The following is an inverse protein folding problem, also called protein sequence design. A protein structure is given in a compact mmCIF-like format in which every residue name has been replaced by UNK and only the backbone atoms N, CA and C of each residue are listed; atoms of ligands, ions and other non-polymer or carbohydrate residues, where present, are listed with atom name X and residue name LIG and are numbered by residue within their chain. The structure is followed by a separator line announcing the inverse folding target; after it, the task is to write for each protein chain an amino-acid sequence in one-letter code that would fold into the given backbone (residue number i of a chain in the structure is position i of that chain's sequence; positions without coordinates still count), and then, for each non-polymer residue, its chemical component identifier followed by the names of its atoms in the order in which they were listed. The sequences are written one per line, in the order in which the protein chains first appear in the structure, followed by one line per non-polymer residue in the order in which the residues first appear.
data_IF_974150191211
#
_entry.id   IF_974150191211
#
_cell.length_a   1.000
_cell.length_b   1.000
_cell.length_c   1.000
_cell.angle_alpha   90.00
_cell.angle_beta   90.00
_cell.angle_gamma   90.00
#
_symmetry.space_group_name_H-M   'P 1'
#
loop_
_entity.id
_entity.type
_entity.pdbx_description
1 polymer ?
#
# COMPACT_ATOMS: atom_id res chain seq x y z
N UNK A 1 -10.70 -27.83 -2.23
CA UNK A 1 -10.16 -29.06 -2.87
C UNK A 1 -8.40 -28.66 -3.03
N UNK A 2 -7.49 -29.91 -3.06
CA UNK A 2 -6.42 -28.50 -2.73
C UNK A 2 -5.73 -29.40 -4.25
N UNK A 3 -5.14 -28.12 -5.25
CA UNK A 3 -4.72 -28.88 -6.14
C UNK A 3 -3.35 -28.81 -5.99
N UNK A 4 -2.59 -29.80 -5.67
CA UNK A 4 -1.14 -30.49 -5.67
C UNK A 4 -0.60 -30.07 -7.09
N UNK A 5 -0.06 -29.95 -7.99
CA UNK A 5 0.61 -30.31 -9.35
C UNK A 5 1.61 -30.32 -8.52
N UNK A 6 2.54 -31.87 -8.43
CA UNK A 6 3.85 -31.80 -8.72
C UNK A 6 3.95 -31.93 -10.48
N UNK A 7 5.55 -31.39 -10.67
CA UNK A 7 6.20 -30.69 -12.03
C UNK A 7 7.21 -32.36 -11.57
N UNK A 8 7.26 -32.67 -12.69
CA UNK A 8 8.03 -34.20 -13.51
C UNK A 8 9.15 -33.80 -13.76
N UNK A 9 10.34 -34.13 -13.41
CA UNK A 9 11.84 -33.73 -13.78
C UNK A 9 12.42 -34.14 -15.26
N UNK A 10 11.47 -34.39 -16.70
CA UNK A 10 11.80 -34.68 -17.48
C UNK A 10 11.84 -33.98 -18.71
N UNK A 11 11.82 -32.66 -18.17
CA UNK A 11 12.06 -31.45 -19.30
C UNK A 11 13.09 -30.67 -19.00
N UNK A 12 14.06 -30.36 -18.15
CA UNK A 12 15.22 -30.17 -17.86
C UNK A 12 16.48 -31.04 -17.43
N UNK A 13 16.86 -32.14 -17.96
CA UNK A 13 17.57 -33.25 -17.45
C UNK A 13 19.08 -32.67 -16.96
N UNK A 14 19.58 -30.92 -17.07
CA UNK A 14 20.88 -31.14 -17.12
C UNK A 14 21.31 -29.58 -16.25
N UNK A 15 20.40 -28.81 -15.53
CA UNK A 15 20.53 -27.76 -14.82
C UNK A 15 21.16 -28.04 -13.35
N UNK A 16 21.59 -27.06 -13.26
CA UNK A 16 22.42 -26.89 -11.51
C UNK A 16 21.11 -26.53 -10.76
N UNK A 17 21.22 -27.56 -9.41
CA UNK A 17 20.37 -26.72 -8.45
C UNK A 17 20.31 -25.53 -7.96
N UNK A 18 21.10 -24.68 -7.96
CA UNK A 18 20.93 -23.18 -7.44
C UNK A 18 20.15 -22.50 -8.87
N UNK A 19 19.96 -22.20 -9.76
CA UNK A 19 19.36 -22.07 -10.88
C UNK A 19 17.74 -22.53 -10.74
N UNK A 20 17.69 -23.38 -10.26
CA UNK A 20 16.32 -24.44 -9.83
C UNK A 20 15.36 -23.32 -9.00
N UNK A 21 16.03 -22.94 -8.04
CA UNK A 21 15.54 -22.41 -6.95
C UNK A 21 15.49 -20.96 -7.43
N UNK A 22 16.15 -20.16 -8.34
CA UNK A 22 15.53 -18.99 -9.20
C UNK A 22 14.66 -18.81 -9.95
N UNK A 23 14.41 -20.18 -10.98
CA UNK A 23 13.47 -20.57 -11.66
C UNK A 23 11.90 -21.12 -10.82
N UNK A 24 12.23 -21.59 -9.90
CA UNK A 24 10.37 -21.99 -9.21
C UNK A 24 10.39 -20.97 -9.00
N UNK A 25 10.49 -19.61 -8.57
CA UNK A 25 9.95 -18.54 -8.37
C UNK A 25 9.12 -18.03 -9.17
N UNK A 26 9.24 -17.95 -10.81
CA UNK A 26 8.83 -17.77 -12.03
C UNK A 26 7.31 -18.26 -11.79
N UNK A 27 6.73 -17.19 -11.62
CA UNK A 27 5.41 -17.47 -12.50
C UNK A 27 4.92 -18.15 -13.43
N UNK A 28 4.33 -18.99 -13.72
CA UNK A 28 3.67 -19.60 -15.41
C UNK A 28 3.35 -18.29 -16.25
N UNK A 29 3.53 -18.43 -17.43
CA UNK A 29 3.73 -17.51 -18.31
C UNK A 29 1.76 -16.83 -18.72
N UNK A 30 1.12 -17.44 -17.59
CA UNK A 30 -0.37 -17.67 -17.76
C UNK A 30 -0.83 -16.99 -17.00
N UNK A 31 -1.45 -16.15 -15.90
CA UNK A 31 -1.82 -14.69 -16.98
C UNK A 31 -1.04 -13.69 -16.53
N UNK A 32 -0.85 -12.35 -16.94
CA UNK A 32 -0.63 -11.45 -16.67
C UNK A 32 -1.49 -10.44 -15.93
N UNK A 33 -2.81 -10.69 -15.95
CA UNK A 33 -3.89 -10.02 -15.68
C UNK A 33 -3.99 -9.75 -14.14
N UNK A 34 -3.49 -9.68 -13.16
CA UNK A 34 -3.55 -9.08 -11.89
C UNK A 34 -2.16 -9.18 -11.21
N UNK A 35 -1.35 -8.36 -11.22
CA UNK A 35 -0.06 -8.29 -10.74
C UNK A 35 -0.36 -7.62 -9.12
N UNK A 36 -1.54 -7.76 -8.57
CA UNK A 36 -1.71 -7.06 -7.11
C UNK A 36 -1.98 -8.13 -6.12
N UNK A 37 -2.38 -9.49 -6.21
CA UNK A 37 -2.05 -10.40 -5.64
C UNK A 37 -0.80 -10.85 -5.73
N UNK A 38 0.11 -11.30 -6.65
CA UNK A 38 1.13 -11.15 -6.76
C UNK A 38 2.28 -10.38 -5.89
N UNK A 39 1.80 -9.00 -5.54
CA UNK A 39 2.75 -8.03 -4.81
C UNK A 39 2.50 -8.35 -3.40
N UNK A 40 1.14 -8.95 -2.42
CA UNK A 40 1.39 -9.52 -1.54
C UNK A 40 2.33 -10.67 -0.94
N UNK A 41 2.68 -11.75 -1.82
CA UNK A 41 3.10 -12.28 -1.55
C UNK A 41 5.25 -11.87 -2.06
N UNK A 42 5.46 -11.05 -2.59
CA UNK A 42 6.46 -10.75 -2.58
C UNK A 42 6.58 -9.43 -1.26
N UNK A 43 5.60 -8.99 -0.43
CA UNK A 43 6.16 -8.35 0.74
C UNK A 43 5.95 -9.80 2.20
N UNK A 44 5.11 -10.31 1.61
CA UNK A 44 4.78 -11.41 2.71
C UNK A 44 4.74 -12.64 2.28
N UNK A 45 5.64 -13.59 3.40
CA UNK A 45 5.98 -15.05 2.72
C UNK A 45 4.90 -15.71 3.49
N UNK A 46 3.74 -15.65 4.68
CA UNK A 46 2.97 -16.15 4.84
C UNK A 46 1.63 -14.95 4.95
N UNK A 47 0.34 -15.59 5.43
CA UNK A 47 -0.80 -14.55 5.61
C UNK A 47 -1.08 -14.41 6.99
N UNK A 48 -0.14 -15.10 7.84
CA UNK A 48 -0.36 -15.27 9.07
C UNK A 48 -0.75 -14.06 9.97
N UNK A 49 -0.05 -12.60 9.67
CA UNK A 49 -0.44 -11.39 9.97
C UNK A 49 -1.34 -10.71 9.51
N UNK A 50 -1.38 -10.97 8.03
CA UNK A 50 -2.88 -10.47 7.56
C UNK A 50 -4.00 -10.88 7.89
N UNK A 51 -4.38 -12.16 8.16
CA UNK A 51 -5.17 -12.52 8.61
C UNK A 51 -5.46 -12.64 10.09
N UNK A 52 -4.84 -12.63 11.14
CA UNK A 52 -4.49 -11.83 12.32
C UNK A 52 -5.28 -10.64 12.68
N UNK A 53 -4.92 -9.47 11.40
CA UNK A 53 -5.02 -8.04 11.26
C UNK A 53 -6.42 -8.18 10.61
N UNK A 54 -7.43 -9.12 10.09
CA UNK A 54 -8.37 -9.01 9.78
C UNK A 54 -9.41 -9.72 11.05
N UNK A 55 -9.18 -9.99 12.26
CA UNK A 55 -9.87 -10.41 13.68
C UNK A 55 -9.86 -9.16 14.10
N UNK A 56 -9.58 -8.22 13.92
CA UNK A 56 -9.50 -7.02 14.87
C UNK A 56 -10.57 -6.02 13.81
N UNK A 57 -11.61 -5.44 14.62
CA UNK A 57 -12.16 -4.52 14.64
C UNK A 57 -12.13 -3.31 13.37
N UNK A 58 -12.92 -3.64 12.07
CA UNK A 58 -12.97 -2.66 10.80
C UNK A 58 -11.16 -2.68 10.10
N UNK A 59 -10.44 -3.15 10.65
CA UNK A 59 -8.93 -3.74 10.23
C UNK A 59 -9.42 -4.18 8.78
N UNK A 60 -8.83 -3.65 7.86
CA UNK A 60 -8.53 -4.18 6.04
C UNK A 60 -7.30 -3.63 5.66
N UNK A 61 -6.13 -4.31 5.77
CA UNK A 61 -5.15 -4.10 5.32
C UNK A 61 -5.25 -3.78 3.22
N UNK A 62 -4.07 -2.62 3.47
CA UNK A 62 -4.38 -2.16 1.69
C UNK A 62 -3.23 -1.66 1.63
N UNK A 63 -2.31 -2.30 0.20
CA UNK A 63 -1.36 -1.80 -0.69
C UNK A 63 -1.56 -0.40 -1.17
N UNK A 64 -1.46 0.98 -0.92
CA UNK A 64 -1.47 1.82 -1.81
C UNK A 64 -0.52 2.47 -2.41
N UNK A 65 -0.42 2.86 -3.65
CA UNK A 65 0.96 3.38 -4.52
C UNK A 65 0.74 3.94 -5.80
N UNK A 66 1.40 4.51 -6.73
CA UNK A 66 1.25 5.09 -7.58
C UNK A 66 0.60 4.18 -8.90
N UNK A 67 1.82 3.14 -9.09
CA UNK A 67 1.90 2.51 -10.11
C UNK A 67 1.62 1.12 -10.11
N UNK A 68 1.56 0.61 -8.62
CA UNK A 68 1.27 -0.88 -8.49
C UNK A 68 1.28 -2.40 -9.80
N UNK A 69 0.28 -1.52 -10.52
CA UNK A 69 -0.06 -2.45 -11.93
C UNK A 69 1.10 -2.24 -12.71
N UNK A 70 2.65 -1.65 -12.41
CA UNK A 70 3.47 -1.65 -13.07
C UNK A 70 4.03 -2.82 -12.23
N UNK A 71 3.88 -3.47 -11.51
CA UNK A 71 4.83 -4.39 -10.90
C UNK A 71 4.95 -5.50 -11.88
N UNK A 72 6.17 -6.10 -12.07
CA UNK A 72 6.84 -7.15 -12.74
C UNK A 72 7.35 -8.13 -11.81
N UNK A 73 6.98 -9.12 -11.42
CA UNK A 73 8.02 -10.42 -10.31
C UNK A 73 9.53 -10.59 -11.45
N UNK A 74 8.83 -10.88 -12.75
CA UNK A 74 10.87 -11.08 -12.89
C UNK A 74 11.68 -9.81 -13.18
N UNK A 75 11.64 -8.69 -12.80
CA UNK A 75 11.61 -7.91 -12.59
C UNK A 75 12.96 -7.38 -11.78
N UNK A 76 14.16 -7.07 -12.72
CA UNK A 76 15.27 -7.04 -11.00
C UNK A 76 15.00 -6.07 -10.57
N UNK A 77 15.05 -5.13 -11.16
CA UNK A 77 14.34 -3.99 -9.49
C UNK A 77 12.80 -3.29 -10.06
N UNK A 78 12.04 -3.61 -9.23
CA UNK A 78 10.51 -2.97 -9.39
C UNK A 78 10.69 -1.72 -8.21
N UNK A 79 11.11 -0.66 -9.33
CA UNK A 79 10.79 0.65 -8.16
C UNK A 79 9.87 1.79 -7.53
N UNK A 80 9.12 0.78 -6.95
CA UNK A 80 7.64 0.50 -6.51
C UNK A 80 7.85 1.10 -4.95
N UNK A 81 7.43 2.42 -5.11
CA UNK A 81 6.81 2.58 -3.51
C UNK A 81 5.83 2.89 -3.33
N UNK A 82 5.34 1.90 -1.75
CA UNK A 82 3.99 1.58 -1.66
C UNK A 82 3.92 1.85 -0.06
N UNK A 83 2.49 2.57 0.26
CA UNK A 83 1.73 2.35 1.89
C UNK A 83 1.29 1.36 2.00
N UNK A 84 1.65 0.97 3.21
CA UNK A 84 0.19 -0.56 4.00
C UNK A 84 -0.31 0.11 5.05
N UNK A 85 -1.80 0.46 4.68
CA UNK A 85 -2.36 0.70 5.87
C UNK A 85 -3.45 -0.19 6.30
N UNK A 86 -3.75 -0.16 7.11
CA UNK A 86 -4.69 -1.32 8.16
C UNK A 86 -6.00 -0.57 8.77
N UNK A 87 -6.16 0.79 8.70
CA UNK A 87 -7.61 1.30 9.13
C UNK A 87 -7.40 1.03 10.98
N UNK A 88 -6.51 0.27 11.72
CA UNK A 88 -6.36 -0.04 13.13
C UNK A 88 -6.90 0.95 13.62
N UNK A 89 -8.34 1.17 14.13
CA UNK A 89 -9.02 2.23 15.00
C UNK A 89 -8.62 1.48 16.04
N UNK A 90 -8.61 0.50 16.80
CA UNK A 90 -8.15 0.07 18.19
C UNK A 90 -6.71 0.45 18.48
N UNK A 91 -6.03 0.35 17.80
CA UNK A 91 -4.05 0.45 17.68
C UNK A 91 -3.50 -0.93 18.24
N UNK A 92 -4.53 -2.03 18.25
CA UNK A 92 -3.81 -2.92 18.77
C UNK A 92 -2.54 -4.00 18.05
N UNK A 93 -2.55 -3.08 16.68
CA UNK A 93 -1.82 -4.37 15.71
C UNK A 93 -0.87 -3.74 16.00
N UNK A 94 -0.53 -2.57 16.69
CA UNK A 94 1.38 -2.17 17.34
C UNK A 94 1.33 -2.85 18.02
N UNK A 95 1.40 -3.98 19.10
CA UNK A 95 1.75 -4.84 19.92
C UNK A 95 1.74 -6.14 19.09
N UNK A 96 1.58 -6.21 17.95
CA UNK A 96 1.41 -7.28 16.82
C UNK A 96 3.01 -6.93 16.22
N UNK A 97 3.88 -6.34 16.66
CA UNK A 97 4.84 -6.00 15.52
C UNK A 97 5.93 -6.69 15.11
N UNK A 98 6.11 -7.91 15.83
CA UNK A 98 5.95 -8.93 16.48
C UNK A 98 6.03 -10.38 15.10
N UNK A 99 5.06 -10.65 14.77
CA UNK A 99 4.04 -11.21 14.44
C UNK A 99 4.15 -10.64 12.78
N UNK A 100 4.00 -9.33 12.72
CA UNK A 100 4.37 -8.52 11.51
C UNK A 100 5.60 -8.90 10.96
N UNK A 101 6.76 -8.37 11.85
CA UNK A 101 8.02 -8.77 10.80
C UNK A 101 8.39 -10.07 10.41
N UNK A 102 7.68 -11.23 11.52
CA UNK A 102 8.31 -12.64 11.27
C UNK A 102 7.26 -12.85 9.75
N UNK A 103 5.91 -12.38 10.06
CA UNK A 103 5.23 -12.56 8.50
C UNK A 103 5.99 -11.84 7.05
N UNK A 104 6.73 -11.29 7.40
CA UNK A 104 7.61 -10.82 6.05
C UNK A 104 8.37 -11.60 5.22
N UNK A 105 8.68 -11.41 4.18
CA UNK A 105 9.32 -11.72 3.08
C UNK A 105 10.93 -11.30 3.72
N UNK A 106 11.75 -12.58 3.62
CA UNK A 106 13.36 -12.38 3.89
C UNK A 106 14.28 -11.23 3.56
N UNK A 107 14.93 -11.26 3.86
CA UNK A 107 16.30 -9.98 3.57
C UNK A 107 15.56 -8.38 3.21
N UNK A 108 14.91 -8.15 3.67
CA UNK A 108 14.51 -6.89 4.19
C UNK A 108 15.49 -6.21 5.22
N UNK A 109 15.35 -4.48 4.81
CA UNK A 109 16.19 -3.88 5.68
C UNK A 109 15.00 -2.99 5.89
N UNK A 110 14.82 -2.92 7.16
CA UNK A 110 14.24 -1.90 8.19
C UNK A 110 14.80 -0.54 8.36
N UNK A 111 14.28 0.41 7.70
CA UNK A 111 14.49 2.06 8.32
C UNK A 111 13.49 2.53 9.30
N UNK A 112 13.59 2.55 10.62
CA UNK A 112 13.15 2.60 11.75
C UNK A 112 12.89 4.48 11.75
N UNK A 113 13.67 4.95 11.60
CA UNK A 113 13.49 6.35 11.54
C UNK A 113 12.50 7.33 10.13
N UNK A 114 12.22 5.83 9.08
CA UNK A 114 11.18 6.36 7.78
C UNK A 114 9.98 5.38 8.00
N UNK A 115 9.82 4.20 8.97
CA UNK A 115 9.38 3.32 8.79
C UNK A 115 9.08 2.35 7.52
N UNK A 116 10.22 2.43 6.89
CA UNK A 116 10.35 2.13 5.35
C UNK A 116 10.78 0.60 5.84
N UNK A 117 10.14 -0.48 5.31
CA UNK A 117 11.27 -1.43 4.29
C UNK A 117 11.40 -1.48 3.20
N UNK A 118 12.88 -1.90 3.10
CA UNK A 118 13.43 -2.34 1.59
C UNK A 118 13.69 -3.36 1.00
N UNK A 119 12.64 -3.92 0.24
CA UNK A 119 13.10 -5.34 -0.08
C UNK A 119 14.04 -4.97 -1.20
N UNK A 120 14.38 -6.62 -1.75
CA UNK A 120 16.15 -6.65 -2.64
C UNK A 120 15.12 -6.69 -4.27
N UNK A 121 14.04 -6.86 -4.10
CA UNK A 121 13.36 -6.69 -5.35
C UNK A 121 13.07 -5.36 -5.57
N UNK A 122 13.72 -3.95 -5.19
CA UNK A 122 13.39 -3.06 -4.85
C UNK A 122 11.92 -2.19 -4.74
N UNK A 123 11.24 -3.27 -4.04
CA UNK A 123 10.00 -2.55 -3.47
C UNK A 123 10.23 -1.85 -2.05
N UNK A 124 9.61 -0.51 -2.16
CA UNK A 124 9.92 -0.16 -0.76
C UNK A 124 8.58 0.19 -0.17
N UNK A 125 7.66 -0.48 1.33
CA UNK A 125 6.67 -0.37 1.98
C UNK A 125 6.79 0.69 2.93
N UNK A 126 5.96 1.49 3.18
CA UNK A 126 6.06 2.05 3.96
C UNK A 126 5.15 1.72 5.27
N UNK A 127 5.45 1.60 6.71
CA UNK A 127 4.49 0.49 7.38
C UNK A 127 4.23 1.52 8.49
N UNK A 128 4.25 2.63 8.95
CA UNK A 128 4.28 3.65 10.14
C UNK A 128 2.55 3.84 10.47
N UNK A 129 1.81 3.37 9.70
CA UNK A 129 0.29 3.38 10.71
C UNK A 129 0.25 1.88 11.53
N UNK A 130 0.53 1.13 10.78
CA UNK A 130 0.85 -0.44 11.40
C UNK A 130 1.55 -0.49 12.51
N UNK A 131 3.14 0.15 12.36
CA UNK A 131 3.71 0.13 13.48
C UNK A 131 3.32 1.24 14.90
N UNK A 132 3.01 2.60 14.14
CA UNK A 132 2.71 3.28 15.62
C UNK A 132 0.84 2.96 16.04
N UNK A 133 0.64 2.03 15.12
CA UNK A 133 -1.23 2.40 15.63
C UNK A 133 -1.81 3.76 15.72
N UNK A 134 -1.06 4.72 14.49
CA UNK A 134 -1.92 6.09 14.65
C UNK A 134 -2.97 6.00 13.67
N UNK A 135 -4.02 7.21 13.82
CA UNK A 135 -4.76 7.01 12.90
C UNK A 135 -4.34 7.58 11.23
N UNK A 136 -2.99 8.38 11.16
CA UNK A 136 -3.01 8.81 10.20
C UNK A 136 -1.10 8.26 9.69
N UNK A 137 -1.01 7.85 8.53
CA UNK A 137 0.44 7.53 7.72
C UNK A 137 1.32 8.87 7.38
N UNK A 138 2.08 9.01 8.13
CA UNK A 138 3.53 9.96 7.63
C UNK A 138 4.06 9.33 6.35
N UNK A 139 4.06 10.11 5.22
CA UNK A 139 4.43 8.99 3.85
C UNK A 139 5.47 10.66 3.19
N UNK A 140 6.08 10.03 2.88
CA UNK A 140 6.67 10.90 1.51
C UNK A 140 5.64 11.30 0.40
N UNK A 141 4.95 12.36 0.45
CA UNK A 141 3.84 12.54 -0.31
C UNK A 141 4.43 12.40 -1.55
N UNK A 142 5.76 13.29 -2.31
CA UNK A 142 6.15 13.08 -2.94
C UNK A 142 6.35 11.62 -4.17
N UNK A 143 6.79 10.74 -3.16
CA UNK A 143 7.25 9.46 -3.69
C UNK A 143 5.75 8.23 -3.92
N UNK A 144 4.35 8.61 -2.99
CA UNK A 144 3.71 7.77 -3.00
C UNK A 144 2.60 8.64 -4.36
N UNK A 145 2.60 9.85 -4.80
CA UNK A 145 2.03 10.99 -5.96
C UNK A 145 2.82 11.23 -6.81
N UNK A 146 2.82 11.40 -7.98
CA UNK A 146 3.34 12.17 -9.01
C UNK A 146 3.00 13.56 -9.59
N UNK A 147 4.14 14.34 -9.68
CA UNK A 147 4.23 15.73 -9.76
C UNK A 147 3.54 15.70 -11.37
N UNK A 148 3.74 14.80 -12.20
CA UNK A 148 4.03 14.59 -13.67
C UNK A 148 2.41 13.94 -14.01
N UNK A 149 2.16 13.34 -13.53
CA UNK A 149 1.11 12.23 -14.09
C UNK A 149 -0.44 13.04 -13.03
N UNK A 150 -0.58 13.49 -12.74
CA UNK A 150 -1.91 13.88 -11.86
C UNK A 150 -1.49 13.47 -10.34
N UNK A 151 -2.71 13.30 -9.41
CA UNK A 151 -3.44 12.57 -8.13
C UNK A 151 -3.73 11.48 -8.76
N UNK A 152 -2.89 10.67 -9.24
CA UNK A 152 -3.54 9.31 -9.23
C UNK A 152 -3.09 8.22 -8.24
N UNK A 153 -3.44 7.21 -7.83
CA UNK A 153 -3.00 6.06 -7.05
C UNK A 153 -3.63 5.21 -7.20
N UNK A 154 -3.33 3.48 -6.88
CA UNK A 154 -3.68 2.44 -7.26
C UNK A 154 -3.42 1.81 -5.71
N UNK A 155 -4.70 0.77 -5.30
CA UNK A 155 -5.14 0.48 -4.13
C UNK A 155 -5.21 -1.27 -4.55
N UNK A 156 -4.98 -1.83 -3.46
CA UNK A 156 -5.42 -3.31 -3.01
C UNK A 156 -5.84 -3.99 -2.11
N UNK A 157 -6.80 -3.70 -1.86
CA UNK A 157 -7.25 -4.63 -0.50
C UNK A 157 -6.60 -5.90 -0.24
N UNK A 158 -6.05 -6.61 0.87
CA UNK A 158 -5.98 -8.00 1.37
C UNK A 158 -7.15 -8.47 1.21
N UNK A 159 -6.94 -9.47 0.19
CA UNK A 159 -8.69 -10.62 -0.24
C UNK A 159 -9.57 -9.99 -0.76
N UNK A 160 -9.04 -8.65 -1.70
CA UNK A 160 -10.05 -7.75 -2.24
C UNK A 160 -9.83 -7.75 -3.90
N UNK A 161 -11.46 -7.76 -4.25
CA UNK A 161 -11.22 -8.08 -6.18
C UNK A 161 -10.21 -6.97 -7.01
N UNK A 162 -8.91 -7.49 -7.33
CA UNK A 162 -8.59 -6.37 -8.33
C UNK A 162 -7.80 -5.05 -7.42
N UNK A 163 -7.12 -5.25 -8.48
CA UNK A 163 -6.25 -3.72 -8.55
C UNK A 163 -7.12 -1.94 -9.08
N UNK A 164 -7.64 -1.48 -8.13
CA UNK A 164 -8.03 0.05 -8.10
C UNK A 164 -7.34 0.73 -8.39
N UNK A 165 -8.30 2.02 -8.94
CA UNK A 165 -7.56 3.16 -9.31
C UNK A 165 -8.21 4.14 -8.11
N UNK A 166 -7.38 4.72 -7.68
CA UNK A 166 -7.78 5.83 -7.21
C UNK A 166 -7.45 7.18 -7.59
N UNK A 167 -8.59 7.90 -8.22
CA UNK A 167 -8.47 9.26 -8.63
C UNK A 167 -9.05 10.81 -7.88
N UNK A 168 -9.20 12.09 -8.56
CA UNK A 168 -10.26 12.98 -7.60
C UNK A 168 -11.35 12.26 -8.30
N UNK A 169 -12.43 12.14 -7.52
CA UNK A 169 -12.62 12.95 -6.68
C UNK A 169 -12.70 12.35 -4.89
N UNK A 170 -12.01 11.29 -5.07
CA UNK A 170 -11.56 10.48 -3.81
C UNK A 170 -10.75 10.25 -3.27
N UNK A 171 -9.57 11.75 -3.81
CA UNK A 171 -8.71 12.02 -2.98
C UNK A 171 -9.17 13.50 -2.26
N UNK A 172 -8.98 13.69 -1.07
CA UNK A 172 -9.90 14.75 -0.48
C UNK A 172 -8.28 15.47 -0.06
N UNK A 173 -8.11 16.50 -0.36
CA UNK A 173 -7.19 17.48 0.17
C UNK A 173 -7.69 19.10 0.63
N UNK A 174 -7.17 19.89 0.62
CA UNK A 174 -7.32 21.16 1.23
C UNK A 174 -8.79 21.60 0.77
N UNK A 175 -9.68 21.88 1.08
CA UNK A 175 -10.69 22.61 0.18
C UNK A 175 -11.57 21.37 -0.56
N UNK A 176 -11.40 20.31 -0.23
CA UNK A 176 -12.08 19.34 -1.02
C UNK A 176 -11.37 18.17 -1.74
N UNK A 177 -12.12 17.87 -2.71
CA UNK A 177 -11.37 16.91 -4.04
C UNK A 177 -10.16 17.68 -4.32
N UNK A 178 -9.31 17.00 -4.62
CA UNK A 178 -8.25 17.45 -5.31
C UNK A 178 -7.44 16.97 -6.41
N UNK A 179 -7.57 17.94 -7.30
CA UNK A 179 -7.31 17.52 -8.72
C UNK A 179 -5.87 17.97 -8.71
N UNK A 180 -5.01 18.45 -7.85
CA UNK A 180 -3.37 19.50 -8.20
C UNK A 180 -3.08 19.26 -6.71
N UNK A 181 -1.67 18.88 -6.91
CA UNK A 181 -0.56 18.72 -6.07
C UNK A 181 -0.57 19.67 -4.61
N UNK A 182 -1.11 21.31 -5.15
CA UNK A 182 -1.07 22.25 -4.05
C UNK A 182 -2.17 22.18 -2.93
N UNK A 183 -3.53 20.82 -3.37
CA UNK A 183 -4.20 20.76 -2.28
C UNK A 183 -3.78 19.81 -1.20
N UNK A 184 -3.22 18.77 -1.74
CA UNK A 184 -2.30 17.50 -1.08
C UNK A 184 -1.09 18.05 -0.63
N UNK A 185 -0.17 19.23 -0.28
CA UNK A 185 0.79 19.48 -0.21
C UNK A 185 1.48 19.38 1.33
N UNK A 186 0.39 19.10 2.14
CA UNK A 186 0.32 18.87 3.35
C UNK A 186 -0.09 16.92 3.78
N UNK A 187 -0.84 16.68 3.28
CA UNK A 187 -1.61 15.30 3.32
C UNK A 187 -2.67 15.41 2.92
N UNK A 188 -3.51 14.36 2.89
CA UNK A 188 -5.00 13.81 2.06
C UNK A 188 -5.50 13.18 2.94
N UNK A 189 -7.21 13.23 2.90
CA UNK A 189 -7.74 11.68 2.80
C UNK A 189 -8.24 10.88 1.91
N UNK A 190 -8.00 9.44 1.85
CA UNK A 190 -8.01 8.70 0.53
C UNK A 190 -9.23 8.17 1.15
N UNK A 191 -10.48 8.09 0.21
CA UNK A 191 -11.64 7.18 0.00
C UNK A 191 -11.56 6.27 -0.68
N UNK A 192 -11.33 4.79 0.13
CA UNK A 192 -10.99 3.86 -0.91
C UNK A 192 -12.24 3.01 -0.74
N UNK A 193 -12.92 2.50 -1.94
CA UNK A 193 -14.18 1.61 -1.98
C UNK A 193 -13.91 -0.37 -1.88
N UNK A 194 -14.35 -0.88 -0.92
CA UNK A 194 -14.32 -1.74 -0.98
C UNK A 194 -15.92 -2.88 -0.13
N UNK A 195 -15.98 -3.41 -1.38
CA UNK A 195 -17.63 -4.38 -1.34
C UNK A 195 -18.87 -3.34 -0.98
N UNK A 196 -18.34 -2.22 -1.81
CA UNK A 196 -19.72 -1.08 -1.52
C UNK A 196 -19.46 -0.06 -0.53
N UNK A 197 -18.33 -0.63 0.52
CA UNK A 197 -18.38 0.12 1.98
C UNK A 197 -17.30 1.47 1.27
N UNK A 198 -17.33 2.52 2.07
CA UNK A 198 -15.94 3.55 1.94
C UNK A 198 -15.36 3.53 2.78
N UNK A 199 -14.14 3.03 2.78
CA UNK A 199 -13.11 3.41 4.08
C UNK A 199 -12.48 4.83 3.61
N UNK A 200 -12.09 5.28 4.80
CA UNK A 200 -11.23 6.74 5.11
C UNK A 200 -9.72 6.55 5.50
N UNK A 201 -9.07 7.11 4.92
CA UNK A 201 -7.31 6.72 5.23
C UNK A 201 -6.73 8.45 5.38
N UNK A 202 -6.25 7.99 6.17
CA UNK A 202 -5.33 9.79 6.12
C UNK A 202 -4.06 9.41 5.85
N UNK A 203 -3.35 10.51 4.97
CA UNK A 203 -2.02 10.11 4.83
C UNK A 203 -1.70 11.57 4.84
N UNK A 204 -0.56 12.03 5.57
CA UNK A 204 0.34 13.40 6.09
C UNK A 204 1.77 13.25 5.44
N UNK A 205 1.82 14.51 4.97
CA UNK A 205 3.74 14.64 4.55
C UNK A 205 4.52 14.59 5.77
N UNK A 206 5.27 13.45 5.39
CA UNK A 206 6.84 13.70 7.15
C UNK A 206 7.27 14.70 7.39
N UNK A 207 7.35 14.71 8.32
CA UNK A 207 7.69 15.94 9.07
C UNK A 207 6.94 17.49 8.88
N UNK A 208 5.89 17.07 8.66
CA UNK A 208 4.43 18.16 8.88
C UNK A 208 3.87 17.88 9.77
N UNK A 209 3.51 19.28 10.69
CA UNK A 209 2.30 19.49 12.09
C UNK A 209 1.24 18.95 11.35
N UNK A 210 0.62 17.92 12.05
CA UNK A 210 -1.27 17.90 12.15
C UNK A 210 -1.31 19.36 12.49
N UNK A 211 -1.54 19.79 12.89
CA UNK A 211 -2.16 21.01 13.04
C UNK A 211 -2.44 21.70 12.04
N UNK A 212 -1.25 22.00 10.99
CA UNK A 212 -1.04 22.49 9.93
C UNK A 212 -2.13 22.06 9.16
N UNK A 213 -2.42 20.53 9.02
CA UNK A 213 -3.32 20.15 8.35
C UNK A 213 -4.95 20.27 8.40
N UNK A 214 -5.13 20.32 9.48
CA UNK A 214 -6.44 20.63 10.23
C UNK A 214 -6.23 21.88 10.05
N UNK A 215 -6.00 22.92 10.36
CA UNK A 215 -6.29 24.90 10.37
C UNK A 215 -6.17 24.91 8.54
N UNK A 216 -5.33 24.27 7.77
CA UNK A 216 -6.07 24.40 6.51
C UNK A 216 -7.35 23.61 6.24
N UNK A 217 -7.66 22.62 6.11
CA UNK A 217 -8.82 22.12 6.23
C UNK A 217 -9.96 22.87 6.40
N UNK A 218 -9.64 23.54 8.20
CA UNK A 218 -11.01 23.99 8.42
C UNK A 218 -11.18 25.62 7.91
N UNK A 219 -9.82 26.46 7.40
CA UNK A 219 -10.09 27.59 6.53
C UNK A 219 -10.64 27.43 5.58
N UNK A 220 -10.53 26.28 5.02
CA UNK A 220 -10.91 25.93 3.36
C UNK A 220 -12.74 25.84 3.64
N UNK A 221 -13.31 24.87 5.05
CA UNK A 221 -14.46 24.73 5.06
C UNK A 221 -15.18 26.53 5.46
N UNK A 222 -14.34 27.40 6.00
CA UNK A 222 -14.81 28.80 6.12
C UNK A 222 -15.31 29.45 4.97
N UNK A 223 -14.28 29.78 4.26
CA UNK A 223 -14.25 30.17 2.86
C UNK A 223 -15.14 29.52 1.55
N UNK A 224 -15.51 28.12 1.58
CA UNK A 224 -16.75 27.72 1.26
C UNK A 224 -18.44 28.82 1.81
N UNK A 225 -18.61 28.92 3.14
CA UNK A 225 -19.39 29.54 3.45
C UNK A 225 -19.66 30.93 2.55
N UNK A 226 -18.96 31.87 2.63
CA UNK A 226 -18.61 33.30 1.78
C UNK A 226 -19.05 33.41 0.62
N UNK A 227 -19.20 32.05 0.14
CA UNK A 227 -19.53 32.22 -1.71
C UNK A 227 -21.17 31.50 -1.88
N UNK A 228 -21.70 31.23 -0.66
CA UNK A 228 -23.41 30.48 -0.76
C UNK A 228 -23.91 31.91 0.17
N UNK A 229 -23.68 33.36 -0.39
CA UNK A 229 -24.85 34.54 -0.02
C UNK A 229 -24.58 35.32 -1.52
N UNK A 230 -24.96 35.02 -2.44
CA UNK A 230 -26.37 36.01 -3.10
C UNK A 230 -27.22 35.38 -4.31
#
# INVERSE_FOLDING_TARGET
MPFGLFFSRYLFGDLPEDIWYDLRDLPSPIDVENSAPALWSFIFKDTTWLDLALTYDRCLPVLVGRDLSSFRPLKPLNRLYITLLASDHSSDLRYKEKEFFDSLQDRFKYNKEKYELHFPSGITVNIYEVITGHDVAYVPLKRLFSRKNGLELQYHFYQGDGLKVLKPPNIIGIGGPAEKWGKIKHGCALNLHHHGMLKQYMVVRRGSKLNLLAEAMDKSTNTVSSYCVK
#
